data_IF_650858365332
#
_entry.id   IF_650858365332
#
_cell.length_a   1.000
_cell.length_b   1.000
_cell.length_c   1.000
_cell.angle_alpha   90.00
_cell.angle_beta   90.00
_cell.angle_gamma   90.00
#
_symmetry.space_group_name_H-M   'P 1'
#
loop_
_entity.id
_entity.type
_entity.pdbx_description
1 polymer ?
#
# COMPACT_ATOMS: atom_id res chain seq x y z
N UNK A 1 -13.49 9.23 13.19
CA UNK A 1 -13.07 10.43 12.51
C UNK A 1 -13.61 9.89 11.26
N UNK A 2 -14.57 11.52 10.94
CA UNK A 2 -15.63 11.18 9.52
C UNK A 2 -14.26 11.19 8.44
N UNK A 3 -14.36 10.11 7.36
CA UNK A 3 -13.64 10.39 5.95
C UNK A 3 -14.25 11.16 5.32
N UNK A 4 -13.67 12.52 5.45
CA UNK A 4 -13.82 13.48 4.29
C UNK A 4 -13.64 12.89 3.20
N UNK A 5 -14.77 13.02 2.05
CA UNK A 5 -15.00 12.43 0.88
C UNK A 5 -13.67 13.26 0.31
N UNK A 6 -12.79 12.80 -0.04
CA UNK A 6 -11.60 13.28 -1.04
C UNK A 6 -12.24 13.09 -2.23
N UNK A 7 -12.94 14.26 -3.28
CA UNK A 7 -12.68 14.22 -4.29
C UNK A 7 -11.52 13.42 -5.13
N UNK A 8 -11.99 12.73 -6.33
CA UNK A 8 -10.86 11.80 -7.28
C UNK A 8 -9.75 12.90 -7.48
N UNK A 9 -10.26 13.80 -8.50
CA UNK A 9 -9.88 15.02 -8.32
C UNK A 9 -8.60 15.46 -7.69
N UNK A 10 -8.90 15.43 -6.05
CA UNK A 10 -7.67 15.90 -5.64
C UNK A 10 -6.70 14.79 -4.84
N UNK A 11 -6.67 13.31 -5.28
CA UNK A 11 -5.82 12.07 -5.23
C UNK A 11 -4.83 12.54 -5.54
N UNK A 12 -4.47 13.02 -6.84
CA UNK A 12 -3.73 13.62 -7.93
C UNK A 12 -2.92 14.52 -7.58
N UNK A 13 -3.67 16.10 -7.54
CA UNK A 13 -3.22 17.05 -7.08
C UNK A 13 -2.69 17.28 -5.85
N UNK A 14 -3.55 16.90 -4.97
CA UNK A 14 -3.22 17.40 -3.17
C UNK A 14 -1.89 15.99 -3.06
N UNK A 15 -1.32 15.95 -1.86
CA UNK A 15 -0.48 14.65 -1.01
C UNK A 15 0.78 14.59 -2.30
N UNK A 16 1.31 15.98 -2.86
CA UNK A 16 2.85 15.86 -3.25
C UNK A 16 3.86 14.99 -2.43
N UNK A 17 4.04 15.05 -1.24
CA UNK A 17 4.66 14.26 -0.45
C UNK A 17 4.84 13.02 -0.64
N UNK A 18 3.63 11.90 -0.89
CA UNK A 18 3.27 11.07 -0.78
C UNK A 18 3.50 10.42 -1.84
N UNK A 19 3.18 11.14 -3.34
CA UNK A 19 3.34 10.32 -4.48
C UNK A 19 4.98 10.49 -4.45
N UNK A 20 5.49 11.57 -4.37
CA UNK A 20 6.87 11.68 -4.37
C UNK A 20 7.54 10.38 -3.94
N UNK A 21 7.29 10.07 -2.34
CA UNK A 21 7.38 9.07 -2.10
C UNK A 21 7.38 7.93 -2.65
N UNK A 22 5.86 7.41 -3.27
CA UNK A 22 5.75 6.70 -4.01
C UNK A 22 6.63 6.16 -5.52
N UNK A 23 6.91 7.11 -5.40
CA UNK A 23 7.70 7.35 -6.88
C UNK A 23 9.26 6.65 -6.42
N UNK A 24 9.44 7.54 -5.05
CA UNK A 24 11.05 7.12 -5.24
C UNK A 24 11.23 5.77 -4.65
N UNK A 25 10.84 4.72 -3.57
CA UNK A 25 11.02 3.74 -3.38
C UNK A 25 11.58 2.71 -4.17
N UNK A 26 11.14 2.83 -5.68
CA UNK A 26 11.84 2.13 -6.68
C UNK A 26 12.73 1.74 -6.83
N UNK A 27 12.89 3.19 -6.68
CA UNK A 27 14.63 3.86 -7.34
C UNK A 27 15.88 3.51 -6.46
N UNK A 28 15.62 3.33 -4.74
CA UNK A 28 16.14 2.98 -3.90
C UNK A 28 17.12 1.86 -4.17
N UNK A 29 18.56 2.32 -4.42
CA UNK A 29 19.62 1.24 -5.05
C UNK A 29 19.92 -0.29 -3.56
N UNK A 30 19.69 0.43 -2.48
CA UNK A 30 19.50 -0.63 -1.19
C UNK A 30 18.41 -1.93 -1.13
N UNK A 31 16.90 -1.13 -1.64
CA UNK A 31 15.38 -1.72 -1.52
C UNK A 31 15.93 -3.05 -2.53
N UNK A 32 16.18 -3.17 -3.76
CA UNK A 32 16.58 -3.93 -4.74
C UNK A 32 15.95 -5.38 -4.03
N UNK A 33 16.86 -5.77 -3.00
CA UNK A 33 16.52 -6.89 -2.53
C UNK A 33 15.13 -7.77 -2.57
N UNK A 34 14.41 -6.73 -2.10
CA UNK A 34 12.80 -6.56 -1.47
C UNK A 34 12.21 -5.98 -2.01
N UNK A 35 12.45 -4.78 -3.23
CA UNK A 35 11.42 -4.73 -3.81
C UNK A 35 10.35 -5.65 -4.50
N UNK A 36 10.79 -6.92 -5.09
CA UNK A 36 9.74 -8.16 -5.15
C UNK A 36 8.82 -8.39 -4.24
N UNK A 37 8.93 -8.13 -2.90
CA UNK A 37 7.64 -8.16 -1.64
C UNK A 37 7.40 -6.95 -1.31
N UNK A 38 7.38 -5.89 -2.49
CA UNK A 38 6.41 -4.75 -2.25
C UNK A 38 5.16 -4.73 -2.91
N UNK A 39 5.25 -5.52 -3.90
CA UNK A 39 3.16 -6.14 -4.69
C UNK A 39 3.44 -4.85 -5.87
N UNK A 40 4.51 -4.22 -5.86
CA UNK A 40 4.99 -3.77 -7.44
C UNK A 40 4.57 -4.43 -8.67
N UNK A 41 4.24 -4.22 -9.81
CA UNK A 41 3.89 -5.01 -10.96
C UNK A 41 5.61 -5.42 -11.04
N UNK A 42 5.39 -6.87 -11.77
CA UNK A 42 6.58 -7.72 -11.86
C UNK A 42 7.54 -7.13 -13.09
N UNK A 43 6.73 -6.61 -14.06
CA UNK A 43 7.48 -6.11 -14.93
C UNK A 43 8.14 -4.87 -14.51
N UNK A 44 7.34 -3.91 -13.86
CA UNK A 44 8.50 -3.13 -13.49
C UNK A 44 9.58 -3.24 -12.44
N UNK A 45 9.63 -4.58 -11.74
CA UNK A 45 10.34 -5.24 -10.62
C UNK A 45 11.60 -5.27 -11.78
N UNK A 46 11.24 -6.18 -12.94
CA UNK A 46 12.30 -6.50 -13.65
C UNK A 46 12.71 -5.30 -14.21
N UNK A 47 12.85 -4.52 -14.58
CA UNK A 47 12.94 -3.41 -15.33
C UNK A 47 13.43 -1.35 -14.54
N UNK A 48 13.41 -2.13 -13.48
CA UNK A 48 13.81 -0.96 -12.45
C UNK A 48 14.66 0.41 -12.90
N UNK A 49 15.23 -0.06 -13.98
CA UNK A 49 16.18 1.11 -14.54
C UNK A 49 15.39 1.96 -14.73
N UNK A 50 13.80 2.19 -15.75
CA UNK A 50 13.32 2.62 -16.31
C UNK A 50 13.26 4.18 -15.26
N UNK A 51 13.17 4.44 -13.88
CA UNK A 51 13.04 5.15 -13.12
C UNK A 51 14.15 6.07 -13.27
N UNK A 52 14.99 6.04 -14.31
CA UNK A 52 16.36 6.38 -13.87
C UNK A 52 16.20 7.84 -14.85
N UNK A 53 15.09 7.74 -15.92
CA UNK A 53 14.82 9.40 -16.72
C UNK A 53 13.35 9.10 -16.26
N UNK A 54 12.97 9.00 -15.68
CA UNK A 54 11.29 9.41 -15.14
C UNK A 54 11.43 10.51 -13.70
N UNK A 55 12.10 9.91 -12.76
CA UNK A 55 12.25 10.01 -11.54
C UNK A 55 12.91 11.43 -11.33
N UNK A 56 14.17 11.94 -11.70
CA UNK A 56 14.87 13.17 -11.74
C UNK A 56 14.28 14.36 -11.88
N UNK A 57 12.97 13.78 -13.19
CA UNK A 57 11.88 14.89 -13.40
C UNK A 57 11.14 15.44 -12.09
N UNK A 58 10.11 14.22 -11.79
CA UNK A 58 9.26 14.48 -10.29
C UNK A 58 9.92 15.03 -9.89
N UNK A 59 11.45 14.65 -8.96
CA UNK A 59 11.89 15.75 -8.11
C UNK A 59 12.11 17.05 -7.90
N UNK A 60 12.42 16.71 -9.43
CA UNK A 60 12.57 18.82 -9.93
C UNK A 60 11.47 19.56 -9.71
N UNK A 61 10.63 18.75 -10.00
CA UNK A 61 9.00 19.72 -10.02
C UNK A 61 8.85 19.78 -9.03
N UNK A 62 8.74 18.61 -7.50
CA UNK A 62 8.45 19.13 -6.17
C UNK A 62 9.53 20.44 -5.58
N UNK A 63 10.73 19.68 -5.89
CA UNK A 63 11.91 20.88 -5.23
C UNK A 63 11.35 22.13 -5.89
N UNK A 64 10.79 22.45 -7.24
CA UNK A 64 10.95 23.96 -7.51
C UNK A 64 9.07 24.39 -7.41
N UNK A 65 8.24 23.67 -6.85
CA UNK A 65 7.26 23.64 -5.95
C UNK A 65 7.57 24.12 -4.82
N UNK A 66 8.14 23.09 -3.74
CA UNK A 66 8.78 23.66 -2.21
C UNK A 66 9.33 25.02 -2.39
N UNK A 67 10.34 25.52 -3.32
CA UNK A 67 10.90 26.56 -3.29
C UNK A 67 10.06 27.95 -3.80
N UNK A 68 9.21 27.69 -4.24
CA UNK A 68 7.79 28.89 -4.72
C UNK A 68 6.53 28.91 -3.56
N UNK A 69 6.67 28.22 -2.62
CA UNK A 69 6.26 28.32 -1.80
C UNK A 69 6.58 29.30 -0.48
N UNK A 70 7.86 29.27 -0.50
CA UNK A 70 8.61 30.22 0.57
C UNK A 70 8.18 31.37 0.14
N UNK A 71 7.63 32.30 1.04
CA UNK A 71 7.76 33.82 1.23
C UNK A 71 8.38 34.84 0.42
N UNK A 72 9.30 34.52 0.91
CA UNK A 72 10.77 35.80 0.22
C UNK A 72 10.63 35.67 -0.98
N UNK A 73 10.82 34.54 -1.67
CA UNK A 73 11.01 34.46 -3.29
C UNK A 73 9.91 34.57 -4.30
N UNK A 74 8.42 35.23 -4.02
CA UNK A 74 7.75 35.42 -4.90
C UNK A 74 7.74 36.64 -5.38
N UNK A 75 8.67 37.61 -4.90
CA UNK A 75 9.07 38.85 -5.71
C UNK A 75 10.36 39.06 -6.76
N UNK A 76 10.82 38.09 -7.19
CA UNK A 76 11.80 37.87 -8.22
C UNK A 76 11.99 36.81 -9.02
N UNK A 77 10.64 36.27 -9.03
CA UNK A 77 11.07 35.12 -10.43
C UNK A 77 9.44 35.35 -11.06
N UNK A 78 9.93 36.34 -12.28
CA UNK A 78 8.99 35.85 -13.64
C UNK A 78 8.79 34.67 -14.24
N UNK A 79 9.80 33.19 -13.67
CA UNK A 79 10.27 32.78 -14.18
C UNK A 79 9.47 31.01 -14.26
N UNK A 80 8.72 30.97 -14.93
CA UNK A 80 7.81 29.35 -15.13
C UNK A 80 7.43 29.07 -13.88
N UNK A 81 5.88 29.43 -13.77
CA UNK A 81 5.15 28.11 -12.60
C UNK A 81 5.26 27.09 -12.34
N UNK A 82 5.22 26.69 -11.65
CA UNK A 82 5.40 25.01 -11.49
C UNK A 82 4.05 24.01 -11.58
N UNK A 83 4.19 23.31 -12.60
CA UNK A 83 3.39 22.65 -13.01
C UNK A 83 2.47 22.03 -12.18
N UNK A 84 0.96 21.79 -12.21
CA UNK A 84 -0.09 21.62 -11.57
C UNK A 84 0.62 20.09 -11.13
N UNK A 85 0.47 19.50 -9.81
CA UNK A 85 0.79 18.05 -9.56
C UNK A 85 0.22 17.43 -10.20
N UNK A 86 -0.83 17.09 -10.47
CA UNK A 86 -1.52 16.37 -11.30
C UNK A 86 -1.10 15.75 -12.64
N UNK A 87 -0.28 17.14 -13.34
CA UNK A 87 0.18 16.95 -14.83
C UNK A 87 1.67 16.24 -14.55
N UNK A 88 1.98 16.50 -13.21
CA UNK A 88 3.47 16.08 -13.26
C UNK A 88 3.14 14.65 -12.96
N UNK A 89 2.21 14.05 -12.21
CA UNK A 89 2.14 12.38 -12.23
C UNK A 89 1.70 11.93 -12.86
N UNK A 90 0.55 12.30 -13.83
CA UNK A 90 0.05 11.92 -15.28
C UNK A 90 1.27 11.97 -16.12
N UNK A 91 2.48 12.71 -16.43
CA UNK A 91 3.31 12.91 -17.24
C UNK A 91 4.40 11.58 -17.16
N UNK A 92 4.83 11.52 -15.84
CA UNK A 92 5.22 10.63 -15.08
C UNK A 92 5.06 8.84 -15.40
N UNK A 93 3.34 8.91 -15.39
CA UNK A 93 2.71 7.72 -15.45
C UNK A 93 2.43 7.19 -17.20
N UNK A 94 2.58 8.30 -17.61
CA UNK A 94 2.86 8.35 -19.54
C UNK A 94 3.73 7.71 -19.91
N UNK A 95 4.54 8.54 -19.20
CA UNK A 95 6.15 8.01 -20.01
C UNK A 95 6.48 6.14 -18.93
N UNK A 96 6.11 6.01 -17.96
CA UNK A 96 6.43 5.00 -17.69
C UNK A 96 5.43 3.55 -18.68
N UNK A 97 3.88 4.44 -19.22
CA UNK A 97 3.29 3.26 -19.98
C UNK A 97 4.13 3.26 -21.11
N UNK A 98 4.34 4.30 -21.83
CA UNK A 98 5.21 4.22 -22.80
C UNK A 98 6.62 3.39 -22.76
N UNK A 99 7.11 3.53 -21.98
CA UNK A 99 8.29 2.49 -21.36
C UNK A 99 8.03 0.98 -21.24
N UNK A 100 6.86 0.83 -20.68
CA UNK A 100 6.45 -1.07 -20.00
C UNK A 100 4.79 -1.24 -20.45
N UNK A 101 4.21 -0.19 -20.96
CA UNK A 101 3.03 -0.53 -21.22
C UNK A 101 1.52 -0.06 -20.15
N UNK A 102 0.72 0.51 -20.79
CA UNK A 102 -0.29 1.20 -20.21
C UNK A 102 -0.74 0.11 -18.42
N UNK A 103 -0.73 -1.15 -18.79
CA UNK A 103 -1.28 -1.77 -17.69
C UNK A 103 -0.27 -1.67 -16.59
N UNK A 104 1.03 -1.56 -16.74
CA UNK A 104 1.86 -1.56 -15.86
C UNK A 104 2.15 -0.16 -15.19
N UNK A 105 1.69 0.68 -15.81
CA UNK A 105 1.28 2.44 -15.02
C UNK A 105 0.46 2.45 -14.14
N UNK A 106 -0.83 1.54 -14.41
CA UNK A 106 -2.06 1.70 -13.95
C UNK A 106 -1.91 0.97 -12.66
N UNK A 107 -1.24 -0.46 -13.06
CA UNK A 107 -1.40 -1.27 -11.60
C UNK A 107 -0.15 -0.50 -10.84
N UNK A 108 0.43 0.65 -11.18
CA UNK A 108 1.77 1.15 -10.27
C UNK A 108 1.18 2.21 -9.77
N UNK A 109 0.04 3.07 -10.27
CA UNK A 109 -0.44 3.98 -9.86
C UNK A 109 -1.46 3.82 -9.02
N UNK A 110 -1.87 2.38 -8.93
CA UNK A 110 -2.76 1.62 -7.95
C UNK A 110 -2.25 1.38 -6.68
N UNK A 111 -0.65 0.96 -7.25
CA UNK A 111 -0.11 0.78 -5.60
C UNK A 111 0.16 1.68 -4.81
N UNK A 112 0.63 2.80 -5.60
CA UNK A 112 0.62 4.14 -4.73
C UNK A 112 0.03 4.90 -4.07
N UNK A 113 -0.99 4.86 -4.60
CA UNK A 113 -2.65 5.42 -4.13
C UNK A 113 -2.72 4.15 -3.12
N UNK A 114 -2.72 3.20 -3.16
CA UNK A 114 -3.26 2.05 -2.03
C UNK A 114 -2.22 2.02 -0.40
N UNK A 115 -1.00 2.19 -1.10
CA UNK A 115 0.04 2.60 0.23
C UNK A 115 0.32 3.88 0.69
N UNK A 116 0.18 4.24 0.17
CA UNK A 116 0.42 6.07 0.44
C UNK A 116 -0.74 7.06 0.86
N UNK A 117 -1.63 7.00 -0.09
CA UNK A 117 -2.52 8.10 -0.11
C UNK A 117 -4.23 7.15 0.88
N UNK A 118 -4.35 6.06 0.53
CA UNK A 118 -5.21 5.15 1.42
C UNK A 118 -5.37 4.40 2.57
N UNK A 119 -5.57 5.13 4.05
CA UNK A 119 -5.54 4.55 5.25
C UNK A 119 -5.50 3.50 5.18
N UNK A 120 -6.96 3.46 4.64
CA UNK A 120 -8.04 2.45 5.51
C UNK A 120 -7.39 0.90 4.91
N UNK A 121 -6.41 0.40 4.11
CA UNK A 121 -5.78 -0.58 3.42
C UNK A 121 -4.87 -1.20 4.69
N UNK A 122 -4.21 0.03 5.21
CA UNK A 122 -3.22 -0.32 6.11
C UNK A 122 -3.82 -1.05 7.88
N UNK A 123 -5.11 -0.08 8.33
CA UNK A 123 -5.74 -0.86 8.79
C UNK A 123 -6.20 -2.07 8.67
N UNK A 124 -6.76 -2.46 7.89
CA UNK A 124 -7.44 -3.19 7.64
C UNK A 124 -6.46 -4.54 7.23
N UNK A 125 -5.24 -4.56 6.75
CA UNK A 125 -3.95 -5.31 6.47
C UNK A 125 -3.76 -5.69 7.90
N UNK A 126 -3.60 -4.80 9.02
CA UNK A 126 -3.44 -5.38 10.05
C UNK A 126 -4.51 -5.80 11.09
N UNK A 127 -5.25 -5.48 10.63
CA UNK A 127 -6.18 -6.68 11.58
C UNK A 127 -6.72 -7.99 10.64
N UNK A 128 -6.59 -7.87 9.34
CA UNK A 128 -6.68 -9.17 8.76
C UNK A 128 -5.26 -10.15 9.06
N UNK A 129 -4.03 -9.31 9.36
CA UNK A 129 -2.87 -10.33 9.72
C UNK A 129 -2.97 -10.69 11.53
N UNK A 130 -3.25 -9.84 12.33
CA UNK A 130 -4.23 -10.24 13.59
C UNK A 130 -4.90 -11.50 13.64
N UNK A 131 -5.66 -11.37 13.04
CA UNK A 131 -7.24 -12.53 12.85
C UNK A 131 -6.43 -13.80 12.19
N UNK A 132 -5.66 -13.61 10.99
CA UNK A 132 -5.38 -14.66 10.18
C UNK A 132 -3.86 -15.49 11.09
N UNK A 133 -2.82 -14.80 11.69
CA UNK A 133 -1.79 -15.34 12.67
C UNK A 133 -2.10 -15.86 13.61
N UNK A 134 -3.72 -15.81 14.47
CA UNK A 134 -3.74 -16.32 15.36
C UNK A 134 -4.94 -17.52 14.37
N UNK A 135 -5.32 -17.79 13.40
CA UNK A 135 -5.84 -18.68 13.10
C UNK A 135 -4.52 -20.03 12.79
N UNK A 136 -3.70 -20.00 11.95
CA UNK A 136 -2.60 -20.36 11.47
C UNK A 136 -1.56 -20.56 12.76
N UNK A 137 -1.75 -20.28 14.16
CA UNK A 137 -0.99 -20.69 15.12
C UNK A 137 -1.83 -22.42 15.71
N UNK A 138 -0.91 -23.38 15.88
CA UNK A 138 -1.02 -24.61 16.77
C UNK A 138 -0.73 -24.44 18.56
N UNK A 139 -2.13 -23.90 19.31
CA UNK A 139 -2.31 -23.48 20.89
C UNK A 139 -3.58 -24.26 21.03
N UNK A 140 -3.68 -25.48 21.87
CA UNK A 140 -4.56 -26.02 22.38
C UNK A 140 -5.74 -25.86 22.89
N UNK A 141 -5.35 -24.23 24.13
CA UNK A 141 -5.93 -23.59 24.77
C UNK A 141 -5.55 -21.78 24.82
N UNK A 142 -6.56 -21.58 23.57
CA UNK A 142 -6.68 -20.23 23.83
C UNK A 142 -8.17 -20.07 24.19
N UNK A 143 -8.68 -19.20 25.02
CA UNK A 143 -10.31 -18.93 25.36
C UNK A 143 -10.69 -17.89 24.35
N UNK A 144 -9.69 -17.20 23.98
CA UNK A 144 -9.83 -15.93 22.77
C UNK A 144 -9.95 -16.33 21.88
N UNK A 145 -10.13 -17.49 21.50
CA UNK A 145 -10.65 -18.60 20.30
C UNK A 145 -11.70 -18.86 19.63
N UNK A 146 -11.77 -18.56 18.55
CA UNK A 146 -12.96 -19.15 17.81
C UNK A 146 -12.68 -19.68 16.48
N UNK A 147 -12.85 -20.98 16.32
CA UNK A 147 -12.77 -22.00 15.46
C UNK A 147 -13.02 -21.46 14.11
N UNK A 148 -11.98 -21.61 13.06
CA UNK A 148 -12.09 -21.15 11.96
C UNK A 148 -13.16 -22.05 10.93
N UNK A 149 -13.82 -21.59 10.19
CA UNK A 149 -14.62 -23.08 9.49
C UNK A 149 -13.75 -23.54 8.54
N UNK A 150 -14.34 -24.71 7.94
CA UNK A 150 -13.92 -25.70 7.62
C UNK A 150 -13.21 -25.57 6.35
N UNK A 151 -13.51 -25.05 5.19
CA UNK A 151 -12.62 -24.50 4.48
C UNK A 151 -11.59 -23.52 4.68
N UNK A 152 -11.41 -23.06 5.42
CA UNK A 152 -10.36 -21.97 5.83
C UNK A 152 -8.95 -22.71 6.49
N UNK A 153 -9.89 -23.62 7.33
CA UNK A 153 -8.76 -24.48 7.64
C UNK A 153 -7.81 -25.64 6.86
N UNK A 154 -8.50 -25.74 5.79
CA UNK A 154 -7.65 -26.37 4.32
C UNK A 154 -6.73 -25.41 4.17
N UNK A 155 -6.94 -23.88 3.96
CA UNK A 155 -6.29 -23.05 2.73
C UNK A 155 -5.02 -22.75 3.92
N UNK A 156 -5.10 -22.92 5.30
CA UNK A 156 -4.41 -22.30 6.78
C UNK A 156 -2.93 -22.34 6.01
N UNK A 157 -2.36 -23.71 6.24
CA UNK A 157 -1.14 -23.69 5.92
C UNK A 157 -0.32 -23.60 5.10
N UNK A 158 -0.98 -23.20 3.55
CA UNK A 158 -0.89 -22.37 2.37
C UNK A 158 -0.35 -20.93 2.90
N UNK A 159 -1.43 -20.24 3.61
CA UNK A 159 -0.80 -18.85 3.86
C UNK A 159 0.16 -18.53 5.05
N UNK A 160 0.38 -19.71 5.99
CA UNK A 160 0.77 -19.68 6.94
C UNK A 160 1.99 -19.10 7.01
N UNK A 161 2.90 -18.70 6.08
CA UNK A 161 4.17 -18.52 5.99
C UNK A 161 4.30 -16.47 5.84
N UNK A 162 3.14 -16.65 4.88
CA UNK A 162 2.62 -15.04 5.30
C UNK A 162 2.14 -14.33 5.75
N UNK A 163 1.28 -14.94 7.06
CA UNK A 163 1.00 -14.07 8.21
C UNK A 163 1.17 -14.40 9.66
N UNK A 164 2.22 -15.33 9.80
CA UNK A 164 2.45 -15.37 10.79
C UNK A 164 3.63 -14.37 11.46
N UNK A 165 3.45 -13.66 12.44
CA UNK A 165 4.34 -12.68 12.61
C UNK A 165 5.79 -12.49 12.84
N UNK A 166 6.51 -14.17 12.89
CA UNK A 166 7.73 -14.32 13.02
C UNK A 166 8.10 -13.97 11.61
N UNK A 167 7.71 -14.54 10.54
CA UNK A 167 8.37 -14.73 8.91
C UNK A 167 7.73 -13.46 8.66
N UNK A 168 7.02 -12.13 9.19
CA UNK A 168 7.55 -10.96 8.63
C UNK A 168 8.50 -10.59 9.56
N UNK A 169 8.65 -10.64 10.85
CA UNK A 169 9.78 -10.30 11.57
C UNK A 169 11.08 -10.88 11.36
N UNK A 170 11.30 -11.71 10.25
CA UNK A 170 12.68 -11.86 9.83
C UNK A 170 12.66 -11.03 8.53
N UNK A 171 11.29 -10.31 7.63
CA UNK A 171 11.77 -9.54 6.61
C UNK A 171 12.08 -8.31 7.24
N UNK A 172 11.58 -7.86 8.49
CA UNK A 172 11.54 -6.58 8.74
C UNK A 172 13.09 -6.57 9.19
N UNK A 173 13.79 -7.57 9.52
CA UNK A 173 15.02 -7.75 10.00
C UNK A 173 15.91 -7.73 8.60
N UNK A 174 15.67 -8.17 7.58
CA UNK A 174 16.48 -8.13 6.35
C UNK A 174 16.17 -6.28 5.94
N UNK A 175 15.15 -5.91 5.98
CA UNK A 175 14.71 -4.54 5.40
C UNK A 175 16.04 -3.66 6.48
N UNK A 176 15.68 -3.82 7.49
CA UNK A 176 17.00 -2.75 8.58
C UNK A 176 18.41 -3.41 8.28
N UNK A 177 18.84 -4.65 7.74
CA UNK A 177 20.40 -4.70 7.88
C UNK A 177 20.91 -4.14 6.12
N UNK A 178 19.42 -3.98 5.40
CA UNK A 178 20.12 -3.52 4.21
C UNK A 178 19.71 -1.88 3.96
N UNK A 179 19.23 -1.32 4.93
CA UNK A 179 18.86 -0.06 4.85
C UNK A 179 20.17 1.10 5.33
N UNK A 180 20.38 2.18 4.81
CA UNK A 180 20.87 3.32 4.92
C UNK A 180 21.13 3.53 6.86
N UNK A 181 21.98 3.95 7.03
CA UNK A 181 21.93 4.19 8.61
C UNK A 181 20.98 5.64 8.63
N UNK A 182 20.37 5.64 9.81
CA UNK A 182 19.48 6.72 10.16
C UNK A 182 20.16 8.06 10.20
N UNK A 183 19.86 9.16 9.47
CA UNK A 183 20.66 10.46 9.64
C UNK A 183 19.22 12.04 9.56
N UNK A 184 19.60 13.06 10.04
CA UNK A 184 18.65 13.86 11.49
C UNK A 184 17.50 13.77 11.62
N UNK A 185 16.34 14.08 11.54
CA UNK A 185 15.31 13.30 11.76
C UNK A 185 15.18 11.87 12.22
N UNK A 186 15.56 11.20 11.52
CA UNK A 186 15.25 9.75 11.57
C UNK A 186 16.24 8.77 12.62
N UNK A 187 17.07 9.67 13.07
CA UNK A 187 17.99 9.05 14.57
C UNK A 187 17.59 8.60 15.63
N UNK A 188 16.90 8.80 16.07
CA UNK A 188 15.46 8.95 17.25
C UNK A 188 14.32 7.43 16.86
N UNK A 189 14.49 6.66 15.49
CA UNK A 189 13.65 6.05 14.59
C UNK A 189 14.69 4.77 15.17
N UNK A 190 15.98 5.07 14.80
CA UNK A 190 16.88 4.05 14.59
C UNK A 190 16.83 3.13 13.74
N UNK A 191 16.27 3.90 12.03
CA UNK A 191 16.25 3.45 10.83
C UNK A 191 15.94 4.39 10.26
N UNK A 192 16.20 4.27 8.85
CA UNK A 192 15.74 5.43 7.89
C UNK A 192 14.25 5.42 7.98
N UNK A 193 13.61 6.41 7.61
CA UNK A 193 12.29 6.80 7.21
C UNK A 193 11.61 5.57 6.12
N UNK A 194 12.37 5.95 5.30
CA UNK A 194 12.08 4.37 3.77
C UNK A 194 12.34 3.20 3.97
N UNK A 195 12.65 3.05 5.09
CA UNK A 195 12.96 1.41 5.25
C UNK A 195 11.88 1.16 6.10
N UNK A 196 11.12 1.79 6.85
CA UNK A 196 10.06 2.03 7.74
C UNK A 196 8.62 1.86 6.48
N UNK A 197 8.80 2.50 6.25
CA UNK A 197 7.65 2.44 4.60
C UNK A 197 7.80 1.60 3.64
N UNK A 198 8.69 0.65 3.56
CA UNK A 198 9.05 -0.48 3.04
C UNK A 198 8.64 -1.70 3.98
N UNK A 199 8.81 -1.88 5.43
CA UNK A 199 8.18 -2.58 6.23
C UNK A 199 6.72 -2.59 6.42
N UNK A 200 6.30 -1.61 6.40
CA UNK A 200 5.07 -1.45 6.46
C UNK A 200 4.11 -2.08 4.89
N UNK A 201 4.92 -1.85 3.79
CA UNK A 201 4.15 -2.34 2.04
C UNK A 201 4.50 -3.61 2.20
N UNK A 202 5.36 -4.35 2.50
CA UNK A 202 6.05 -5.89 2.44
C UNK A 202 5.09 -6.52 3.63
N UNK A 203 4.69 -5.77 4.86
CA UNK A 203 3.63 -6.61 5.43
C UNK A 203 2.25 -6.69 4.97
N UNK A 204 1.61 -5.54 4.62
CA UNK A 204 1.01 -4.85 3.99
C UNK A 204 0.14 -6.26 2.48
N UNK A 205 1.63 -6.20 1.89
CA UNK A 205 1.14 -6.85 0.47
C UNK A 205 1.55 -8.64 1.25
N UNK A 206 2.16 -9.10 1.90
CA UNK A 206 1.95 -9.83 2.61
C UNK A 206 0.79 -10.88 2.52
N UNK A 207 0.04 -9.79 3.39
CA UNK A 207 -1.73 -10.11 3.70
C UNK A 207 -2.47 -10.21 2.47
N UNK A 208 -2.46 -9.18 1.86
CA UNK A 208 -2.73 -8.65 0.53
C UNK A 208 -3.26 -9.96 -0.23
N UNK A 209 -1.64 -11.04 -0.41
CA UNK A 209 -1.37 -12.23 -0.92
C UNK A 209 -2.04 -13.36 -0.34
N UNK A 210 -2.32 -13.28 0.93
CA UNK A 210 -2.97 -14.31 1.86
C UNK A 210 -4.61 -14.47 1.40
N UNK A 211 -5.17 -12.54 1.52
CA UNK A 211 -6.14 -12.83 1.10
C UNK A 211 -6.59 -13.09 -0.23
N UNK A 212 -5.58 -12.83 -1.52
CA UNK A 212 -5.93 -13.55 -2.55
C UNK A 212 -6.13 -14.75 -2.50
N UNK A 213 -5.09 -15.98 -2.04
CA UNK A 213 -5.20 -17.12 -1.97
C UNK A 213 -6.34 -17.57 -1.53
N UNK A 214 -6.82 -17.25 -0.15
CA UNK A 214 -8.67 -17.31 0.57
C UNK A 214 -9.29 -17.35 -0.56
N UNK A 215 -9.70 -16.25 -1.33
CA UNK A 215 -10.71 -15.26 -2.27
C UNK A 215 -10.52 -16.61 -3.94
N UNK A 216 -9.42 -16.53 -3.72
CA UNK A 216 -8.98 -17.90 -5.11
C UNK A 216 -9.53 -19.07 -5.34
N UNK A 217 -10.02 -19.84 -3.47
CA UNK A 217 -10.59 -21.06 -3.46
C UNK A 217 -11.42 -21.24 -2.21
N UNK A 218 -12.01 -19.65 -2.55
CA UNK A 218 -13.60 -19.68 -1.99
C UNK A 218 -14.68 -18.97 -2.49
N UNK A 219 -16.24 -19.57 -2.49
CA UNK A 219 -16.85 -19.21 -2.77
C UNK A 219 -17.27 -18.03 -2.69
N UNK A 220 -18.54 -16.99 -3.07
CA UNK A 220 -19.01 -16.51 -2.48
C UNK A 220 -19.74 -16.61 -0.99
N UNK A 221 -20.06 -17.63 -0.99
CA UNK A 221 -20.85 -18.06 0.60
C UNK A 221 -19.80 -18.03 1.29
N UNK A 222 -18.60 -19.13 0.56
CA UNK A 222 -17.82 -19.62 1.61
C UNK A 222 -16.89 -17.84 2.09
N UNK A 223 -16.64 -17.10 1.27
CA UNK A 223 -15.86 -15.81 1.78
C UNK A 223 -17.27 -14.96 3.02
N UNK A 224 -18.13 -15.17 2.68
CA UNK A 224 -19.11 -14.45 3.59
C UNK A 224 -19.11 -15.15 5.29
N UNK A 225 -18.69 -16.74 5.10
CA UNK A 225 -18.50 -17.25 6.46
C UNK A 225 -17.16 -16.98 6.87
N UNK A 226 -16.30 -16.85 6.41
CA UNK A 226 -15.02 -16.47 6.35
C UNK A 226 -14.56 -14.76 7.38
N UNK A 227 -15.36 -14.50 6.75
CA UNK A 227 -15.69 -12.62 6.89
C UNK A 227 -16.33 -13.20 8.48
N UNK A 228 -17.76 -13.25 8.84
CA UNK A 228 -18.11 -13.48 10.01
C UNK A 228 -17.34 -13.79 11.17
N UNK A 229 -16.73 -15.13 10.99
CA UNK A 229 -15.85 -15.81 11.59
C UNK A 229 -14.69 -14.64 12.04
N UNK A 230 -14.00 -13.70 10.97
CA UNK A 230 -12.96 -13.32 11.22
C UNK A 230 -13.70 -12.19 12.31
N UNK A 231 -14.51 -11.40 11.98
CA UNK A 231 -15.44 -10.28 12.78
C UNK A 231 -16.05 -10.93 14.24
N UNK A 232 -16.04 -11.95 14.31
CA UNK A 232 -16.28 -12.80 15.59
C UNK A 232 -14.59 -13.04 16.46
N UNK A 233 -13.61 -13.28 15.67
CA UNK A 233 -12.61 -13.49 16.08
C UNK A 233 -11.92 -12.00 16.79
N UNK A 234 -12.06 -11.11 15.65
CA UNK A 234 -11.36 -9.82 15.62
C UNK A 234 -11.91 -9.21 17.23
N UNK A 235 -13.78 -9.61 17.37
CA UNK A 235 -14.25 -8.92 18.47
C UNK A 235 -14.07 -10.05 19.83
N UNK A 236 -13.03 -11.08 19.72
CA UNK A 236 -12.72 -11.80 20.87
C UNK A 236 -11.33 -11.39 21.45
N UNK A 237 -10.64 -10.92 20.20
CA UNK A 237 -9.31 -10.51 20.16
C UNK A 237 -9.19 -8.81 21.10
N UNK A 238 -10.28 -8.01 20.52
CA UNK A 238 -10.35 -6.87 20.91
C UNK A 238 -11.25 -6.94 22.60
N UNK A 239 -11.48 -7.60 23.46
CA UNK A 239 -11.88 -7.98 24.75
C UNK A 239 -10.51 -8.07 25.22
N UNK A 240 -9.37 -8.47 25.02
CA UNK A 240 -8.10 -8.56 25.29
C UNK A 240 -7.20 -7.72 25.45
N UNK A 241 -6.96 -6.81 24.25
CA UNK A 241 -6.17 -5.60 23.58
C UNK A 241 -6.90 -4.99 23.04
N UNK A 242 -6.19 -3.54 23.08
CA UNK A 242 -7.09 -2.50 22.42
C UNK A 242 -6.35 -2.13 20.58
N UNK A 243 -6.39 -3.56 20.36
CA UNK A 243 -5.44 -3.11 18.91
C UNK A 243 -6.33 -3.98 17.52
N UNK A 244 -7.16 -4.19 17.36
CA UNK A 244 -8.26 -4.25 16.35
C UNK A 244 -9.50 -3.98 16.80
N UNK A 245 -10.44 -3.09 15.96
CA UNK A 245 -11.51 -2.89 15.69
C UNK A 245 -12.26 -4.30 14.55
N UNK A 246 -13.33 -5.37 14.78
CA UNK A 246 -13.90 -5.70 13.88
C UNK A 246 -14.18 -4.80 12.98
N UNK A 247 -14.66 -3.55 12.59
CA UNK A 247 -15.06 -2.86 11.56
C UNK A 247 -13.83 -2.48 10.68
N UNK A 248 -12.52 -3.35 11.22
CA UNK A 248 -11.01 -2.47 10.30
C UNK A 248 -10.82 -3.70 9.14
N UNK A 249 -11.70 -5.14 9.23
CA UNK A 249 -11.56 -5.69 8.08
C UNK A 249 -12.20 -5.46 7.56
N UNK A 250 -13.33 -4.37 7.00
CA UNK A 250 -13.74 -4.18 5.76
C UNK A 250 -14.93 -5.08 5.30
N UNK A 251 -15.69 -6.25 5.76
CA UNK A 251 -16.43 -6.88 5.75
C UNK A 251 -15.66 -7.96 4.57
N UNK A 252 -16.12 -8.25 2.87
CA UNK A 252 -15.62 -8.79 1.91
C UNK A 252 -14.61 -8.23 1.42
N UNK A 253 -14.44 -7.01 1.46
CA UNK A 253 -14.37 -5.99 0.42
C UNK A 253 -12.39 -6.16 0.22
N UNK A 254 -11.51 -6.62 0.50
CA UNK A 254 -10.45 -7.22 0.49
C UNK A 254 -10.40 -9.11 0.58
N UNK A 255 -11.21 -9.65 0.76
CA UNK A 255 -10.73 -10.92 0.06
C UNK A 255 -11.59 -11.09 -1.53
N UNK A 256 -10.72 -10.63 -2.08
CA UNK A 256 -11.04 -10.47 -3.73
C UNK A 256 -9.60 -11.17 -4.65
N UNK A 257 -9.31 -11.17 -5.66
CA UNK A 257 -8.53 -12.24 -6.44
C UNK A 257 -7.79 -10.98 -6.65
N UNK A 258 -8.68 -9.77 -7.28
CA UNK A 258 -8.23 -8.74 -7.59
C UNK A 258 -7.40 -7.57 -6.58
N UNK A 259 -6.09 -7.08 -6.81
CA UNK A 259 -5.56 -6.64 -5.81
C UNK A 259 -6.58 -5.15 -5.67
N UNK A 260 -6.38 -4.84 -4.27
CA UNK A 260 -7.27 -3.58 -3.38
C UNK A 260 -6.93 -2.45 -4.45
N UNK A 261 -8.30 -1.47 -4.74
CA UNK A 261 -8.28 -0.47 -5.84
C UNK A 261 -8.19 -1.46 -7.10
N UNK A 262 -8.05 -2.11 -7.92
CA UNK A 262 -7.83 -2.78 -9.14
C UNK A 262 -8.94 -2.27 -9.86
N UNK A 263 -10.42 -2.21 -9.16
CA UNK A 263 -11.61 -1.00 -10.03
C UNK A 263 -11.09 0.45 -10.10
N UNK A 264 -10.28 0.92 -9.68
CA UNK A 264 -9.92 2.59 -8.97
C UNK A 264 -9.83 3.32 -10.54
N UNK A 265 -10.03 4.01 -11.08
CA UNK A 265 -10.10 4.93 -12.08
C UNK A 265 -8.68 5.52 -12.41
N UNK A 266 -7.83 5.30 -13.05
CA UNK A 266 -6.65 5.67 -13.89
C UNK A 266 -6.75 7.30 -14.08
N UNK A 267 -5.68 8.17 -13.99
CA UNK A 267 -5.99 9.61 -14.57
C UNK A 267 -5.25 9.37 -15.78
N UNK A 268 -4.39 7.91 -16.56
CA UNK A 268 -4.15 8.23 -17.87
C UNK A 268 -5.46 7.71 -18.11
N UNK A 269 -6.35 7.24 -18.06
CA UNK A 269 -7.81 7.22 -18.56
C UNK A 269 -8.54 8.23 -18.90
N UNK A 270 -8.94 8.79 -19.94
CA UNK A 270 -8.98 9.84 -20.68
C UNK A 270 -10.85 10.32 -20.17
N UNK A 271 -11.50 9.66 -19.97
CA UNK A 271 -13.35 10.16 -19.75
C UNK A 271 -13.14 10.21 -18.29
N UNK A 272 -12.31 10.62 -17.21
CA UNK A 272 -12.34 11.01 -16.03
C UNK A 272 -12.04 12.31 -15.61
N UNK A 273 -11.66 13.24 -16.36
CA UNK A 273 -11.52 14.48 -16.08
C UNK A 273 -12.93 15.43 -16.40
N UNK A 274 -13.83 14.74 -16.79
CA UNK A 274 -15.35 15.40 -16.99
C UNK A 274 -16.12 14.23 -16.56
N UNK A 275 -16.81 14.95 -15.20
CA UNK A 275 -18.13 14.44 -14.58
C UNK A 275 -17.94 13.33 -13.69
N UNK A 276 -17.30 12.73 -12.90
CA UNK A 276 -17.88 12.10 -11.58
C UNK A 276 -17.36 12.32 -10.44
N UNK A 277 -18.36 12.09 -9.49
CA UNK A 277 -18.66 12.07 -8.09
C UNK A 277 -18.41 10.92 -8.04
N UNK A 278 -17.21 10.45 -7.24
CA UNK A 278 -17.27 8.99 -6.44
C UNK A 278 -17.33 9.17 -5.43
N UNK A 279 -18.27 8.67 -4.83
CA UNK A 279 -17.80 8.34 -3.42
C UNK A 279 -17.54 6.87 -2.88
N UNK A 280 -16.20 7.41 -2.24
CA UNK A 280 -15.29 6.62 -1.17
C UNK A 280 -16.06 6.25 0.07
#
# INVERSE_FOLDING_TARGET
MNQEKIPLSGIWDSNELWWLRGFKLPTLSWSKPIVKYMGLPTVLVDNLQVWKSIYPSIEFEYHRRTKTKQPELEIFQGINKPLPWQKVVKLALQELATLLGHNVAVEFEHWVIRHFLYKEIHWSMNAWSYVLDRACQNFDYDEKRVAPPAILTIILPEIKNLVIYKNIEELREIVRRISPPPVGEDKPLGICSDALWIQDIVEDESIIKALKIIASKTSPQERKEIVKWAELQAKKLSMGTSLINPEDLKGDKYLRVEPPLFDFPSILDASLLEDTNFTI
#
